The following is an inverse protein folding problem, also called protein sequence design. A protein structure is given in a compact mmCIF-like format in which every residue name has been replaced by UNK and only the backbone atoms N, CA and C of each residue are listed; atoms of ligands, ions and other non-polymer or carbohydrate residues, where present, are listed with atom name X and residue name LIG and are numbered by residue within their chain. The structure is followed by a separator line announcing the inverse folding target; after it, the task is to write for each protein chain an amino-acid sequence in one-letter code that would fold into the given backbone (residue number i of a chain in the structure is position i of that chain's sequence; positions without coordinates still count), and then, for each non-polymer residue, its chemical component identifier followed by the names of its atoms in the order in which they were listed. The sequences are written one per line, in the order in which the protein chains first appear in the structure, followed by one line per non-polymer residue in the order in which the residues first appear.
data_IF_659720379865
#
_entry.id   IF_659720379865
#
_cell.length_a   1.000
_cell.length_b   1.000
_cell.length_c   1.000
_cell.angle_alpha   90.00
_cell.angle_beta   90.00
_cell.angle_gamma   90.00
#
_symmetry.space_group_name_H-M   'P 1'
#
loop_
_entity.id
_entity.type
_entity.pdbx_description
1 polymer ?
#
# COMPACT_ATOMS: atom_id res chain seq x y z
N UNK A 1 4.72 -20.45 16.52
CA UNK A 1 3.85 -19.12 15.64
C UNK A 1 3.84 -17.97 15.97
N UNK A 2 4.08 -16.70 15.48
CA UNK A 2 4.42 -15.62 16.59
C UNK A 2 3.45 -14.08 16.63
N UNK A 3 2.27 -14.98 15.68
CA UNK A 3 1.16 -14.23 15.25
C UNK A 3 0.63 -12.72 16.27
N UNK A 4 0.63 -13.30 18.11
CA UNK A 4 0.79 -12.36 18.92
C UNK A 4 1.68 -11.64 18.86
N UNK A 5 3.25 -11.86 18.96
CA UNK A 5 4.25 -10.03 18.51
C UNK A 5 4.67 -9.47 17.46
N UNK A 6 3.29 -10.08 16.49
CA UNK A 6 3.61 -9.15 15.00
C UNK A 6 2.05 -8.24 14.38
N UNK A 7 1.35 -8.83 15.78
CA UNK A 7 -0.30 -8.49 14.93
C UNK A 7 -0.86 -8.64 16.27
N UNK A 8 -2.38 -7.36 16.26
CA UNK A 8 -2.89 -6.75 17.55
C UNK A 8 -2.41 -5.65 18.00
N UNK A 9 -3.32 -4.86 19.02
CA UNK A 9 -3.33 -3.28 19.31
C UNK A 9 -2.21 -2.93 20.55
N UNK A 10 -1.74 -4.48 21.18
CA UNK A 10 -0.95 -4.08 22.37
C UNK A 10 0.32 -4.48 21.94
N UNK A 11 1.19 -4.85 20.77
CA UNK A 11 2.16 -4.63 21.07
C UNK A 11 3.14 -3.25 20.55
N UNK A 12 2.39 -2.66 19.81
CA UNK A 12 2.82 -1.04 19.54
C UNK A 12 3.15 -0.20 20.65
N UNK A 13 3.27 -0.51 21.76
CA UNK A 13 3.24 0.37 22.41
C UNK A 13 4.15 0.30 23.60
N UNK A 14 5.29 1.04 23.94
CA UNK A 14 6.21 1.46 24.72
C UNK A 14 6.58 0.77 26.30
N UNK A 15 5.16 1.14 26.77
CA UNK A 15 4.95 1.14 27.79
C UNK A 15 3.77 -0.42 28.48
N UNK A 16 4.33 -1.18 29.09
CA UNK A 16 3.30 -2.48 29.15
C UNK A 16 2.46 -1.73 30.25
N UNK A 17 1.16 -1.71 29.35
CA UNK A 17 -0.32 -1.81 29.85
C UNK A 17 -1.14 -0.46 29.09
N UNK A 18 -0.73 -0.09 28.28
CA UNK A 18 -1.27 0.82 27.48
C UNK A 18 -1.60 0.16 26.11
N UNK A 19 -2.59 -0.19 25.54
CA UNK A 19 -3.28 -0.91 24.45
C UNK A 19 -3.40 0.08 23.24
N UNK A 20 -3.14 0.77 22.20
CA UNK A 20 -3.50 1.56 21.77
C UNK A 20 -3.92 1.08 20.10
N UNK A 21 -5.63 1.21 19.77
CA UNK A 21 -5.43 1.05 18.28
C UNK A 21 -4.92 1.61 17.38
N UNK A 22 -4.09 0.46 16.29
CA UNK A 22 -3.93 1.27 15.43
C UNK A 22 -4.56 2.01 14.30
N UNK A 23 -4.48 2.90 13.59
CA UNK A 23 -5.05 3.56 12.61
C UNK A 23 -6.09 3.11 12.05
N UNK A 24 -5.47 2.15 11.19
CA UNK A 24 -6.19 0.62 10.47
C UNK A 24 -7.21 -0.15 10.82
N UNK A 25 -7.22 -0.34 12.42
CA UNK A 25 -8.47 -0.64 13.80
C UNK A 25 -9.34 0.18 13.97
N UNK A 26 -9.08 1.53 14.18
CA UNK A 26 -10.00 2.61 13.74
C UNK A 26 -10.74 2.80 13.28
N UNK A 27 -10.28 2.66 11.97
CA UNK A 27 -11.25 2.86 10.31
C UNK A 27 -11.45 1.86 10.21
N UNK A 28 -11.95 0.52 10.32
CA UNK A 28 -12.26 -0.54 10.53
C UNK A 28 -13.39 -0.90 11.16
N UNK A 29 -13.39 -0.18 12.39
CA UNK A 29 -14.37 -0.43 13.51
C UNK A 29 -15.21 1.07 13.58
N UNK A 30 -14.96 2.54 13.15
CA UNK A 30 -15.49 3.43 13.60
C UNK A 30 -15.48 4.44 12.22
N UNK A 31 -14.59 3.79 11.06
CA UNK A 31 -14.89 4.43 9.70
C UNK A 31 -13.79 5.96 9.74
N UNK A 32 -14.23 6.59 9.01
CA UNK A 32 -13.30 7.82 8.65
C UNK A 32 -13.97 9.02 9.95
N UNK A 33 -15.35 8.89 10.42
CA UNK A 33 -15.26 9.90 11.21
C UNK A 33 -14.58 9.40 12.72
N UNK A 34 -13.96 7.86 13.09
CA UNK A 34 -13.18 7.61 14.23
C UNK A 34 -11.86 8.21 13.72
N UNK A 35 -11.26 8.07 12.90
CA UNK A 35 -10.15 8.31 12.15
C UNK A 35 -9.97 9.89 12.54
N UNK A 36 -11.02 11.42 11.94
CA UNK A 36 -10.77 12.45 11.96
C UNK A 36 -10.17 13.26 13.61
N UNK A 37 -11.79 11.99 13.94
CA UNK A 37 -11.80 12.62 15.80
C UNK A 37 -11.07 12.26 16.54
N UNK A 38 -10.49 11.00 16.53
CA UNK A 38 -9.51 10.28 17.48
C UNK A 38 -7.76 10.21 17.21
N UNK A 39 -7.91 10.87 15.89
CA UNK A 39 -6.27 10.91 15.61
C UNK A 39 -6.09 12.56 14.32
N UNK A 40 -6.79 12.57 13.91
CA UNK A 40 -6.71 14.06 13.04
C UNK A 40 -5.90 13.47 11.87
N UNK A 41 -5.74 13.99 10.72
CA UNK A 41 -5.43 13.59 8.97
C UNK A 41 -3.87 14.30 9.14
N UNK A 42 -3.96 15.30 10.03
CA UNK A 42 -2.34 16.09 9.93
C UNK A 42 -1.33 15.07 10.88
N UNK A 43 -1.51 15.02 11.99
CA UNK A 43 -0.97 13.90 13.19
C UNK A 43 -0.57 12.53 12.44
N UNK A 44 -1.44 12.02 11.63
CA UNK A 44 -1.04 10.66 10.86
C UNK A 44 -0.40 11.19 9.65
N UNK A 45 -0.35 12.16 9.30
CA UNK A 45 0.73 12.69 7.80
C UNK A 45 2.09 12.94 8.72
N UNK A 46 2.13 13.49 9.42
CA UNK A 46 3.20 13.77 10.57
C UNK A 46 3.89 12.80 11.33
N UNK A 47 3.58 11.57 11.71
CA UNK A 47 3.50 10.46 12.02
C UNK A 47 3.74 10.39 13.49
N UNK A 48 2.60 11.01 14.48
CA UNK A 48 2.30 11.14 15.50
C UNK A 48 1.26 10.03 15.78
N UNK A 49 1.08 8.95 15.37
CA UNK A 49 0.00 7.92 15.86
C UNK A 49 0.72 6.85 16.31
N UNK A 50 -0.17 5.65 16.87
CA UNK A 50 0.67 4.45 17.19
C UNK A 50 0.73 3.19 16.26
N UNK A 51 1.45 2.86 15.99
CA UNK A 51 2.44 1.92 15.33
C UNK A 51 3.70 1.98 14.81
N UNK A 52 4.66 0.73 14.01
CA UNK A 52 5.39 1.07 14.19
C UNK A 52 6.68 1.80 13.66
N UNK A 53 7.82 1.38 14.35
CA UNK A 53 8.45 2.83 14.03
C UNK A 53 9.17 2.64 12.96
N UNK A 54 8.99 3.61 11.77
CA UNK A 54 9.43 3.88 10.60
C UNK A 54 8.10 3.83 9.55
N UNK A 55 7.09 3.57 9.72
CA UNK A 55 6.00 3.48 9.04
C UNK A 55 4.94 4.77 9.66
N UNK A 56 5.08 5.08 10.69
CA UNK A 56 3.93 5.83 11.27
C UNK A 56 3.92 7.47 10.11
N UNK A 57 5.25 7.69 9.84
CA UNK A 57 5.44 9.36 9.55
C UNK A 57 5.61 9.10 8.01
N UNK A 58 4.27 9.19 7.64
CA UNK A 58 4.56 9.53 5.81
C UNK A 58 5.01 10.83 4.88
N UNK A 59 5.29 11.45 6.03
CA UNK A 59 6.46 12.96 5.41
C UNK A 59 7.66 12.52 5.60
N UNK A 60 8.06 11.73 6.86
CA UNK A 60 9.54 11.60 6.62
C UNK A 60 9.65 10.29 5.51
N UNK A 61 8.80 9.56 5.18
CA UNK A 61 9.08 8.51 3.85
C UNK A 61 8.68 9.19 2.94
N UNK A 62 8.54 10.32 2.51
CA UNK A 62 8.46 11.28 1.28
C UNK A 62 9.20 12.02 1.12
N UNK A 63 10.06 11.85 1.97
CA UNK A 63 11.46 12.37 2.09
C UNK A 63 12.27 11.56 1.45
N UNK A 64 12.22 10.29 1.79
CA UNK A 64 12.73 8.85 1.21
C UNK A 64 12.33 8.44 -0.01
N UNK A 65 11.48 8.85 -0.01
CA UNK A 65 11.02 8.96 -2.01
C UNK A 65 11.66 9.40 -2.84
N UNK A 66 11.61 10.68 -2.33
CA UNK A 66 12.29 11.90 -3.11
C UNK A 66 13.68 12.06 -3.69
N UNK A 67 14.58 10.60 -2.25
CA UNK A 67 16.38 10.64 -2.52
C UNK A 67 16.43 9.77 -2.85
N UNK A 68 15.87 8.33 -2.73
CA UNK A 68 15.61 7.28 -3.89
C UNK A 68 15.32 7.25 -5.56
N UNK A 69 14.20 7.98 -5.67
CA UNK A 69 13.99 8.41 -7.04
C UNK A 69 15.22 9.86 -7.75
N UNK A 70 15.77 10.67 -6.60
CA UNK A 70 17.26 11.28 -7.29
C UNK A 70 18.61 10.27 -7.28
N UNK A 71 18.38 9.68 -6.68
CA UNK A 71 19.61 8.61 -6.89
C UNK A 71 19.07 7.41 -7.90
N UNK A 72 18.13 7.84 -8.84
CA UNK A 72 17.53 7.04 -9.81
C UNK A 72 17.71 4.94 -8.90
N UNK A 73 18.07 4.80 -7.74
CA UNK A 73 17.97 3.81 -7.23
C UNK A 73 16.48 3.27 -7.45
N UNK A 74 15.31 3.97 -7.02
CA UNK A 74 13.99 3.08 -7.62
C UNK A 74 13.43 3.19 -8.01
N UNK A 75 12.38 2.58 -8.64
CA UNK A 75 11.62 2.74 -10.21
C UNK A 75 10.63 3.86 -9.95
N UNK A 76 10.42 4.67 -10.39
CA UNK A 76 9.27 5.78 -10.33
C UNK A 76 7.87 5.04 -11.02
N UNK A 77 8.38 4.12 -12.56
CA UNK A 77 7.10 3.72 -12.56
C UNK A 77 6.08 2.62 -11.82
N UNK A 78 7.53 2.00 -10.73
CA UNK A 78 6.47 1.06 -10.01
C UNK A 78 5.86 1.85 -8.85
N UNK A 79 6.27 2.82 -8.54
CA UNK A 79 5.79 3.57 -7.73
C UNK A 79 4.35 4.03 -8.13
N UNK A 80 4.65 4.89 -8.85
CA UNK A 80 3.47 5.61 -9.65
C UNK A 80 2.13 4.52 -10.09
N UNK A 81 2.72 3.24 -10.45
CA UNK A 81 1.63 2.51 -11.03
C UNK A 81 1.10 1.46 -9.50
N UNK A 82 1.58 1.53 -8.41
CA UNK A 82 1.00 1.42 -7.39
C UNK A 82 0.22 1.73 -6.71
N UNK A 83 0.68 3.09 -6.83
CA UNK A 83 -0.51 4.86 -6.23
C UNK A 83 -1.70 4.39 -6.97
N UNK A 84 -1.36 4.69 -8.36
CA UNK A 84 -2.62 4.42 -9.07
C UNK A 84 -3.61 2.93 -8.65
N UNK A 85 -2.96 2.30 -9.21
CA UNK A 85 -3.88 0.95 -8.49
C UNK A 85 -4.75 1.28 -7.22
N UNK A 86 -4.16 1.65 -6.06
CA UNK A 86 -4.36 2.13 -4.89
C UNK A 86 -5.73 2.90 -5.24
N UNK A 87 -5.14 4.08 -5.58
CA UNK A 87 -6.03 5.51 -5.82
C UNK A 87 -7.75 4.65 -6.79
N UNK A 88 -7.54 4.25 -7.50
CA UNK A 88 -8.56 3.39 -8.52
C UNK A 88 -9.24 2.42 -7.77
N UNK A 89 -8.66 1.96 -7.02
CA UNK A 89 -9.66 0.36 -6.64
C UNK A 89 -9.96 1.43 -5.08
N UNK A 90 -9.57 2.30 -4.43
CA UNK A 90 -10.26 3.02 -3.10
C UNK A 90 -11.22 4.16 -3.38
N UNK A 91 -11.05 4.35 -4.79
CA UNK A 91 -12.35 5.48 -4.91
C UNK A 91 -13.39 4.89 -5.81
N UNK A 92 -13.13 3.38 -6.67
CA UNK A 92 -14.04 2.66 -6.72
C UNK A 92 -15.24 2.17 -5.64
N UNK A 93 -14.19 1.87 -4.82
CA UNK A 93 -14.89 1.11 -3.48
C UNK A 93 -15.85 2.33 -2.50
N UNK A 94 -15.24 3.42 -2.62
CA UNK A 94 -15.86 5.06 -1.95
C UNK A 94 -17.31 5.17 -2.83
N UNK A 95 -16.92 4.77 -4.56
CA UNK A 95 -18.41 5.13 -5.21
C UNK A 95 -19.79 3.86 -5.01
N UNK A 96 -19.13 2.61 -4.44
CA UNK A 96 -19.81 1.15 -4.49
C UNK A 96 -20.25 1.50 -2.92
N UNK A 97 -19.63 2.26 -2.15
CA UNK A 97 -19.56 1.99 -0.45
C UNK A 97 -21.10 2.08 0.05
N UNK A 98 -21.88 1.37 0.93
CA UNK A 98 -22.64 1.18 1.45
C UNK A 98 -22.39 1.10 2.94
N UNK A 99 -23.60 1.18 4.07
CA UNK A 99 -23.29 1.04 5.30
C UNK A 99 -22.86 -0.12 6.09
N UNK A 100 -22.79 -0.99 5.12
CA UNK A 100 -22.46 -2.18 5.71
C UNK A 100 -20.75 -2.46 5.98
N UNK A 101 -19.52 -1.99 5.34
CA UNK A 101 -18.46 -1.54 5.54
C UNK A 101 -18.01 -0.94 5.67
N UNK A 102 -17.61 -0.55 6.57
CA UNK A 102 -17.31 1.14 7.01
C UNK A 102 -15.69 1.37 6.23
N UNK A 103 -14.80 -0.05 5.67
CA UNK A 103 -13.53 0.16 5.23
C UNK A 103 -13.78 1.21 3.72
N UNK A 104 -15.31 0.14 3.13
CA UNK A 104 -15.16 0.87 1.92
C UNK A 104 -15.32 2.14 2.21
N UNK A 105 -15.70 3.16 2.90
CA UNK A 105 -15.97 4.74 2.54
C UNK A 105 -14.32 5.56 3.00
N UNK A 106 -13.64 4.53 2.92
CA UNK A 106 -12.02 5.26 3.67
C UNK A 106 -11.64 5.51 2.47
N UNK A 107 -11.28 7.35 2.33
CA UNK A 107 -10.45 7.89 0.88
C UNK A 107 -9.17 7.27 0.89
N UNK A 108 -8.85 7.14 -0.64
CA UNK A 108 -7.58 7.17 -1.12
C UNK A 108 -6.58 8.00 -0.53
N UNK A 109 -7.03 8.89 0.28
CA UNK A 109 -5.65 9.87 1.31
C UNK A 109 -5.49 9.52 2.25
N UNK A 110 -6.38 8.66 2.62
CA UNK A 110 -6.31 7.92 4.43
C UNK A 110 -5.69 6.99 4.30
N UNK A 111 -5.63 6.20 3.21
CA UNK A 111 -4.82 4.86 2.66
C UNK A 111 -3.70 5.06 2.70
N UNK A 112 -3.07 6.40 2.16
CA UNK A 112 -1.41 6.69 2.03
C UNK A 112 -1.10 6.73 3.02
N UNK A 113 -1.84 7.57 4.06
CA UNK A 113 -1.62 8.13 5.85
C UNK A 113 -1.13 7.20 6.44
N UNK A 114 -2.23 6.10 6.26
CA UNK A 114 -2.41 5.35 7.43
C UNK A 114 -1.84 4.06 6.97
N UNK A 115 -1.15 3.57 7.97
CA UNK A 115 -0.19 1.92 7.94
C UNK A 115 0.56 1.93 7.07
N UNK A 116 0.82 0.64 6.70
CA UNK A 116 2.21 0.23 6.12
C UNK A 116 2.09 0.60 4.59
N UNK A 117 1.43 1.73 3.90
CA UNK A 117 1.12 1.71 2.59
C UNK A 117 2.09 2.44 1.87
N UNK A 118 2.50 3.67 2.46
CA UNK A 118 3.39 4.36 2.17
C UNK A 118 5.01 4.26 1.88
N UNK A 119 5.37 3.02 3.27
CA UNK A 119 6.70 2.54 3.71
C UNK A 119 6.97 1.29 2.74
N UNK A 120 5.84 0.53 2.48
CA UNK A 120 5.54 -0.69 1.68
C UNK A 120 5.79 -0.14 0.04
N UNK A 121 5.15 0.90 -0.44
CA UNK A 121 5.26 1.85 -1.49
C UNK A 121 6.91 2.67 -1.75
N UNK A 122 7.31 2.86 -0.67
CA UNK A 122 8.34 3.56 -1.17
C UNK A 122 9.77 2.62 -1.08
N UNK A 123 9.60 1.97 0.00
CA UNK A 123 11.33 0.76 0.34
C UNK A 123 10.86 -0.41 -0.13
N UNK A 124 10.19 -1.09 -0.44
CA UNK A 124 9.15 -2.56 -0.96
C UNK A 124 9.29 -3.00 -2.32
N UNK A 125 8.33 -2.33 -2.39
CA UNK A 125 7.81 -2.20 -4.19
C UNK A 125 8.72 -1.94 -5.33
N UNK A 126 10.05 -1.25 -4.56
CA UNK A 126 11.18 -1.24 -5.99
C UNK A 126 12.27 -2.08 -5.66
N UNK A 127 11.64 -2.95 -5.11
CA UNK A 127 13.20 -4.04 -5.01
C UNK A 127 13.21 -4.65 -6.89
N UNK A 128 14.80 -3.98 -7.22
CA UNK A 128 15.24 -4.72 -8.78
C UNK A 128 14.95 -5.79 -8.74
N UNK A 129 14.56 -6.67 -7.72
CA UNK A 129 15.11 -8.09 -8.14
C UNK A 129 14.22 -9.00 -8.41
N UNK A 130 13.11 -8.93 -7.60
CA UNK A 130 11.57 -9.19 -7.83
C UNK A 130 10.98 -9.00 -8.45
N UNK A 131 10.69 -7.57 -9.14
CA UNK A 131 9.88 -6.81 -9.62
C UNK A 131 10.35 -7.04 -11.50
N UNK A 132 9.28 -6.76 -12.08
CA UNK A 132 8.95 -6.59 -13.03
C UNK A 132 10.35 -6.26 -13.94
N UNK A 133 11.08 -6.89 -15.30
CA UNK A 133 12.05 -6.11 -15.81
C UNK A 133 11.81 -5.17 -16.99
N UNK A 134 10.33 -5.31 -17.71
CA UNK A 134 10.36 -4.36 -18.95
C UNK A 134 9.32 -3.10 -18.11
N UNK A 135 9.90 -2.09 -18.88
CA UNK A 135 9.25 -0.95 -18.34
C UNK A 135 8.10 -0.49 -18.53
N UNK A 136 7.02 -0.98 -19.38
CA UNK A 136 5.77 -1.23 -19.28
C UNK A 136 5.21 -2.61 -18.40
N UNK A 137 5.62 -3.34 -18.06
CA UNK A 137 5.76 -4.52 -17.04
C UNK A 137 5.51 -4.02 -15.41
N UNK A 138 6.63 -3.13 -15.43
CA UNK A 138 7.20 -1.92 -14.02
C UNK A 138 5.67 -1.64 -13.83
N UNK A 139 5.03 -0.64 -14.61
CA UNK A 139 3.94 -0.05 -14.24
C UNK A 139 2.68 -0.87 -13.86
N UNK A 140 2.68 -1.98 -14.91
CA UNK A 140 1.56 -2.82 -14.69
C UNK A 140 1.61 -3.98 -13.24
N UNK A 141 2.89 -4.22 -12.61
CA UNK A 141 3.13 -5.02 -11.91
C UNK A 141 2.97 -3.72 -10.56
N UNK A 142 3.09 -2.59 -10.19
CA UNK A 142 2.80 -1.59 -9.36
C UNK A 142 1.27 -1.40 -9.56
N UNK A 143 1.00 -1.76 -10.23
CA UNK A 143 -0.49 -1.56 -10.43
C UNK A 143 -1.54 -2.65 -9.50
N UNK A 144 -1.30 -3.58 -10.07
CA UNK A 144 -1.30 -5.01 -9.24
C UNK A 144 -1.16 -5.11 -8.03
N UNK A 145 0.19 -4.50 -7.47
CA UNK A 145 0.28 -4.05 -5.73
C UNK A 145 -1.06 -3.17 -5.33
N UNK A 146 -0.75 -2.69 -5.79
CA UNK A 146 -1.90 -1.31 -5.41
C UNK A 146 -3.11 -1.72 -5.17
N UNK A 147 -4.07 -2.24 -6.57
CA UNK A 147 -4.75 -3.04 -6.44
C UNK A 147 -5.29 -3.96 -5.32
N UNK A 148 -4.23 -5.05 -4.87
CA UNK A 148 -4.05 -6.40 -4.90
C UNK A 148 -4.45 -5.31 -2.72
N UNK A 149 -3.63 -4.63 -2.24
CA UNK A 149 -3.28 -4.09 -1.22
C UNK A 149 -4.54 -2.98 -0.87
N UNK A 150 -5.37 -2.61 -1.71
CA UNK A 150 -6.50 -2.22 -0.94
C UNK A 150 -7.60 -3.47 -1.05
N UNK A 151 -7.58 -4.44 -1.79
CA UNK A 151 -9.02 -5.65 -1.79
C UNK A 151 -8.31 -6.23 -0.49
N UNK A 152 -7.57 -6.34 -0.24
CA UNK A 152 -7.01 -7.02 1.11
C UNK A 152 -7.46 -6.09 2.27
N UNK A 153 -7.13 -4.74 2.37
CA UNK A 153 -7.50 -3.79 3.36
C UNK A 153 -8.97 -3.69 4.01
N UNK A 154 -9.70 -3.63 2.53
CA UNK A 154 -11.25 -3.82 2.72
C UNK A 154 -12.02 -4.27 2.43
N UNK A 155 -11.65 -6.01 1.90
CA UNK A 155 -12.63 -7.18 2.02
C UNK A 155 -11.90 -8.27 3.24
N UNK A 156 -10.97 -8.18 3.76
CA UNK A 156 -10.34 -9.11 4.60
C UNK A 156 -10.20 -8.17 5.85
N UNK A 157 -11.36 -8.70 6.81
CA UNK A 157 -11.16 -8.18 7.94
C UNK A 157 -10.17 -8.50 9.35
N UNK A 158 -9.44 -9.67 8.47
CA UNK A 158 -8.29 -10.40 9.38
C UNK A 158 -6.66 -10.07 9.07
N UNK A 159 -6.79 -8.92 8.36
CA UNK A 159 -5.41 -8.72 7.95
C UNK A 159 -5.50 -7.42 7.71
N UNK A 160 -5.64 -5.85 8.34
CA UNK A 160 -5.70 -4.89 8.30
C UNK A 160 -4.51 -3.91 7.46
N UNK A 161 -3.30 -5.13 7.92
CA UNK A 161 -1.99 -4.42 6.83
C UNK A 161 -1.97 -5.43 5.60
N UNK A 162 -2.05 -4.84 4.06
CA UNK A 162 -2.13 -5.91 3.15
C UNK A 162 -0.93 -5.69 2.56
N UNK A 163 -0.51 -4.51 2.73
CA UNK A 163 1.23 -4.17 1.37
C UNK A 163 1.68 -5.44 1.16
N UNK A 164 2.56 -6.37 2.68
CA UNK A 164 2.95 -7.01 2.28
C UNK A 164 3.04 -8.25 1.65
N UNK A 165 1.86 -8.91 1.90
CA UNK A 165 1.32 -9.80 1.00
C UNK A 165 0.53 -9.11 -0.39
N UNK A 166 0.48 -8.21 -0.79
CA UNK A 166 0.22 -7.68 -2.40
C UNK A 166 1.38 -8.11 -2.77
N UNK A 167 2.76 -7.44 -2.55
CA UNK A 167 4.26 -7.46 -3.01
C UNK A 167 4.23 -9.08 -3.38
N UNK A 168 4.19 -9.74 -2.18
CA UNK A 168 4.25 -11.34 -2.52
C UNK A 168 3.25 -11.85 -3.28
N UNK A 169 2.13 -11.43 -3.77
CA UNK A 169 1.50 -11.86 -4.81
C UNK A 169 1.49 -11.25 -5.92
N UNK A 170 1.97 -10.23 -5.93
CA UNK A 170 2.52 -9.67 -7.52
C UNK A 170 4.28 -10.16 -8.02
N UNK A 171 5.01 -10.80 -6.71
CA UNK A 171 6.00 -10.54 -7.40
C UNK A 171 6.11 -12.44 -8.21
N UNK A 172 4.75 -13.18 -7.96
CA UNK A 172 4.37 -14.42 -8.23
C UNK A 172 4.12 -13.91 -9.68
N UNK A 173 3.42 -13.07 -10.16
CA UNK A 173 3.00 -12.43 -11.46
C UNK A 173 3.59 -11.59 -12.31
N UNK A 174 4.92 -11.47 -11.69
CA UNK A 174 6.01 -10.41 -12.32
C UNK A 174 6.68 -10.83 -13.31
N UNK A 175 6.93 -12.20 -14.08
CA UNK A 175 7.20 -13.15 -14.94
C UNK A 175 6.22 -13.47 -15.85
N UNK A 176 5.16 -13.94 -15.57
CA UNK A 176 3.92 -13.26 -16.30
C UNK A 176 3.63 -12.15 -17.17
N UNK A 177 3.84 -10.95 -16.48
CA UNK A 177 3.60 -9.85 -16.86
C UNK A 177 4.47 -9.78 -18.14
N UNK A 178 5.77 -10.00 -17.72
CA UNK A 178 6.99 -10.03 -18.71
C UNK A 178 6.85 -10.86 -19.56
N UNK A 179 5.92 -12.04 -19.77
CA UNK A 179 6.14 -12.79 -20.87
C UNK A 179 5.07 -12.07 -21.76
N UNK A 180 4.02 -11.40 -21.39
CA UNK A 180 2.59 -10.59 -21.88
C UNK A 180 3.24 -9.31 -22.81
N UNK A 181 4.01 -8.92 -22.12
CA UNK A 181 4.53 -7.77 -22.40
C UNK A 181 5.79 -7.94 -23.98
N UNK A 182 6.50 -8.94 -23.55
CA UNK A 182 7.68 -9.11 -24.58
C UNK A 182 7.27 -9.77 -25.73
N UNK A 183 5.81 -10.73 -25.77
CA UNK A 183 5.49 -10.97 -26.45
C UNK A 183 4.58 -9.97 -27.53
N UNK A 184 3.86 -9.31 -26.76
CA UNK A 184 3.17 -8.01 -27.07
C UNK A 184 4.38 -6.89 -28.29
N UNK A 185 5.33 -6.89 -27.68
CA UNK A 185 6.81 -5.97 -28.37
C UNK A 185 7.25 -6.97 -29.47
N UNK A 186 7.47 -8.16 -29.53
CA UNK A 186 7.54 -8.53 -30.61
C UNK A 186 6.39 -8.77 -31.95
N UNK A 187 5.21 -9.00 -31.56
CA UNK A 187 4.23 -8.89 -32.23
C UNK A 187 4.38 -7.43 -33.19
N UNK A 188 4.06 -6.67 -32.27
CA UNK A 188 3.93 -5.08 -32.87
C UNK A 188 5.57 -5.17 -33.88
N UNK A 189 6.68 -5.04 -33.42
CA UNK A 189 8.26 -5.61 -34.33
C UNK A 189 7.26 -6.29 -35.60
N UNK A 190 6.94 -7.28 -35.91
CA UNK A 190 6.51 -8.10 -36.67
C UNK A 190 5.99 -7.36 -37.44
N UNK A 191 4.60 -6.81 -37.50
CA UNK A 191 3.82 -6.55 -38.07
C UNK A 191 4.53 -4.62 -38.73
N UNK A 192 5.50 -4.17 -38.14
CA UNK A 192 6.25 -3.12 -39.20
C UNK A 192 7.15 -3.45 -39.99
N UNK A 193 7.64 -4.83 -40.20
CA UNK A 193 8.43 -5.05 -41.14
C UNK A 193 7.71 -5.98 -42.14
#
# INVERSE_FOLDING_TARGET
AYPAFMSGDGVWTAVDGYSGATALSHAASGGVEALQTEIGWMNAFLGNIHGSVGETSTLAIGIGALILLGTGVASWRIMLGTFVGMFALSTLFNFIGGDGNLMFNVPWHWHLVIGGFMFGLVFMTTDPVSAAMTNTGRFWYGVLIGLMTILIRVVNPAFPEGIMLAILFANLFAPLIDHFVVQSNIKRRLARG
#
